data_IF_726973996499
#
_entry.id   IF_726973996499
#
_cell.length_a   1.000
_cell.length_b   1.000
_cell.length_c   1.000
_cell.angle_alpha   90.00
_cell.angle_beta   90.00
_cell.angle_gamma   90.00
#
_symmetry.space_group_name_H-M   'P 1'
#
loop_
_entity.id
_entity.type
_entity.pdbx_description
1 polymer ?
#
# COMPACT_ATOMS: atom_id res chain seq x y z
N UNK A 1 -11.30 8.53 -7.50
CA UNK A 1 -10.04 7.36 -7.76
C UNK A 1 -8.68 7.64 -7.46
N UNK A 2 -8.07 6.78 -6.77
CA UNK A 2 -6.58 7.10 -6.36
C UNK A 2 -5.79 6.99 -7.55
N UNK A 3 -4.64 6.88 -7.61
CA UNK A 3 -3.54 6.90 -8.54
C UNK A 3 -3.68 5.25 -9.19
N UNK A 4 -3.47 4.80 -10.10
CA UNK A 4 -3.48 3.29 -10.65
C UNK A 4 -3.26 3.25 -12.09
N UNK A 5 -2.84 2.20 -12.48
CA UNK A 5 -2.71 1.68 -13.90
C UNK A 5 -3.32 0.30 -13.96
N UNK A 6 -3.41 -0.17 -15.51
CA UNK A 6 -3.80 -1.44 -15.49
C UNK A 6 -2.11 -2.11 -15.63
N UNK A 7 -2.46 -3.65 -15.19
CA UNK A 7 -1.40 -4.72 -15.22
C UNK A 7 -1.85 -5.67 -15.72
N UNK A 8 -0.71 -7.17 -16.12
CA UNK A 8 -1.49 -8.26 -16.38
C UNK A 8 -0.58 -8.92 -15.65
N UNK A 9 -1.21 -10.04 -14.67
CA UNK A 9 -0.47 -10.98 -13.89
C UNK A 9 -1.19 -12.32 -13.42
N UNK A 10 -0.14 -13.39 -13.20
CA UNK A 10 -0.74 -14.47 -13.07
C UNK A 10 -0.36 -14.83 -11.75
N UNK A 11 -1.44 -15.67 -10.81
CA UNK A 11 -1.07 -15.53 -9.56
C UNK A 11 -2.03 -16.84 -9.04
N UNK A 12 -1.26 -17.16 -7.95
CA UNK A 12 -1.96 -18.79 -7.63
C UNK A 12 -1.57 -18.86 -6.39
N UNK A 13 -2.49 -19.12 -5.42
CA UNK A 13 -2.62 -19.61 -4.23
C UNK A 13 -3.67 -20.40 -3.14
N UNK A 14 -3.16 -21.60 -2.80
CA UNK A 14 -4.29 -22.58 -1.99
C UNK A 14 -5.14 -23.24 -3.17
N UNK A 15 -5.03 -23.61 -4.41
CA UNK A 15 -5.07 -24.06 -5.74
C UNK A 15 -5.79 -23.30 -6.69
N UNK A 16 -6.52 -22.25 -6.30
CA UNK A 16 -6.99 -21.15 -6.98
C UNK A 16 -5.85 -20.62 -7.84
N UNK A 17 -6.27 -19.97 -9.04
CA UNK A 17 -5.43 -19.35 -10.23
C UNK A 17 -5.75 -18.34 -10.87
N UNK A 18 -5.52 -17.24 -10.91
CA UNK A 18 -6.01 -15.70 -11.92
C UNK A 18 -5.11 -15.84 -12.83
N UNK A 19 -5.39 -15.18 -13.71
CA UNK A 19 -4.76 -14.69 -15.10
C UNK A 19 -5.42 -13.84 -15.33
N UNK A 20 -4.81 -12.21 -15.91
CA UNK A 20 -5.82 -11.52 -16.43
C UNK A 20 -4.79 -9.84 -16.53
N UNK A 21 -6.07 -8.92 -16.75
CA UNK A 21 -5.26 -7.54 -16.60
C UNK A 21 -6.24 -7.35 -15.59
N UNK A 22 -5.43 -5.88 -14.59
CA UNK A 22 -6.05 -5.62 -13.24
C UNK A 22 -5.81 -4.15 -13.41
N UNK A 23 -6.44 -3.40 -12.86
CA UNK A 23 -6.39 -2.29 -11.86
C UNK A 23 -5.53 -2.30 -11.14
N UNK A 24 -4.61 -1.76 -10.92
CA UNK A 24 -3.15 -2.06 -9.72
C UNK A 24 -3.00 -0.36 -9.59
N UNK A 25 -2.70 -0.34 -8.05
CA UNK A 25 -2.23 1.12 -7.67
C UNK A 25 -3.30 1.66 -6.35
N UNK A 26 -3.11 2.47 -6.23
CA UNK A 26 -4.09 3.37 -4.92
C UNK A 26 -5.75 3.46 -5.30
N UNK A 27 -6.63 2.84 -4.08
CA UNK A 27 -8.35 3.01 -3.91
C UNK A 27 -8.39 3.85 -3.30
N UNK A 28 -8.94 4.91 -3.60
CA UNK A 28 -9.89 5.45 -2.41
C UNK A 28 -10.98 5.71 -1.95
N UNK A 29 -11.48 5.43 -0.84
CA UNK A 29 -12.48 5.11 0.13
C UNK A 29 -12.60 6.45 0.85
N UNK A 30 -14.53 6.14 1.09
CA UNK A 30 -15.04 7.13 1.95
C UNK A 30 -15.41 6.00 3.16
N UNK A 31 -15.57 6.77 4.13
CA UNK A 31 -16.02 5.99 5.27
C UNK A 31 -17.70 6.37 5.32
N UNK A 32 -18.63 4.96 5.39
CA UNK A 32 -20.03 5.22 5.34
C UNK A 32 -20.35 5.68 6.94
N UNK A 33 -19.80 6.67 7.42
CA UNK A 33 -19.88 6.57 8.84
C UNK A 33 -20.53 5.90 10.13
N UNK A 34 -19.89 5.35 11.29
CA UNK A 34 -18.81 6.67 11.95
C UNK A 34 -17.51 6.77 11.24
N UNK A 35 -16.66 7.21 10.98
CA UNK A 35 -15.06 7.38 10.86
C UNK A 35 -14.64 6.88 11.71
N UNK A 36 -13.69 5.55 11.41
CA UNK A 36 -12.95 4.90 12.94
C UNK A 36 -12.43 5.95 13.34
N UNK A 37 -11.94 5.77 14.79
CA UNK A 37 -11.04 6.32 15.32
C UNK A 37 -9.56 6.41 15.17
N UNK A 38 -8.71 7.53 14.66
CA UNK A 38 -7.47 7.53 13.40
C UNK A 38 -7.19 7.03 12.08
N UNK A 39 -8.62 7.34 11.69
CA UNK A 39 -8.43 7.79 10.16
C UNK A 39 -9.46 9.04 9.95
N UNK A 40 -9.30 9.37 9.01
CA UNK A 40 -9.41 10.64 8.07
C UNK A 40 -10.91 10.11 7.37
N UNK A 41 -11.98 10.87 6.99
CA UNK A 41 -12.89 10.72 5.91
C UNK A 41 -12.73 9.54 5.04
N UNK A 42 -11.88 9.90 4.37
CA UNK A 42 -11.22 9.40 2.77
C UNK A 42 -9.98 8.72 3.68
N UNK A 43 -9.42 7.29 3.11
CA UNK A 43 -8.50 6.51 2.72
C UNK A 43 -8.28 6.31 1.81
N UNK A 44 -6.69 6.22 1.57
CA UNK A 44 -6.16 5.50 0.40
C UNK A 44 -5.61 4.14 0.92
N UNK A 45 -5.88 3.21 0.40
CA UNK A 45 -5.30 1.87 0.01
C UNK A 45 -4.86 1.18 -0.82
N UNK A 46 -4.44 -0.26 -0.63
CA UNK A 46 -3.75 -1.04 -1.51
C UNK A 46 -4.10 -2.50 -1.41
N UNK A 47 -4.34 -3.12 -2.66
CA UNK A 47 -4.49 -4.29 -2.41
C UNK A 47 -3.54 -5.29 -1.39
N UNK A 48 -4.39 -6.50 -1.05
CA UNK A 48 -3.37 -7.38 -0.46
C UNK A 48 -3.29 -9.01 -0.96
N UNK A 49 -4.59 -8.97 -1.18
CA UNK A 49 -5.18 -10.48 -1.67
C UNK A 49 -5.44 -10.15 -3.51
N UNK A 50 -4.66 -10.94 -4.44
CA UNK A 50 -4.70 -10.55 -6.06
C UNK A 50 -5.91 -11.69 -6.16
N UNK A 51 -6.34 -12.16 -5.75
CA UNK A 51 -7.21 -13.63 -6.12
C UNK A 51 -8.98 -13.40 -5.62
N UNK A 52 -8.95 -12.10 -5.09
CA UNK A 52 -10.39 -11.47 -4.95
C UNK A 52 -10.48 -10.23 -5.46
N UNK A 53 -11.93 -10.04 -5.98
CA UNK A 53 -12.39 -8.67 -6.33
C UNK A 53 -12.99 -7.58 -5.73
N UNK A 54 -12.58 -6.42 -5.48
CA UNK A 54 -13.44 -5.50 -4.90
C UNK A 54 -14.80 -5.18 -5.18
N UNK A 55 -15.31 -5.36 -3.79
CA UNK A 55 -16.64 -4.81 -3.65
C UNK A 55 -17.14 -3.84 -2.84
N UNK A 56 -17.43 -2.74 -3.36
CA UNK A 56 -18.24 -1.07 -3.08
C UNK A 56 -20.21 -1.13 -3.12
N UNK A 57 -20.51 -1.12 -2.08
CA UNK A 57 -19.35 -1.00 -0.71
C UNK A 57 -19.21 -2.09 -0.08
N UNK A 58 -18.12 -2.51 0.96
CA UNK A 58 -17.59 -3.76 1.53
C UNK A 58 -17.66 -3.26 3.01
N UNK A 59 -17.53 -4.19 3.86
CA UNK A 59 -17.38 -4.34 5.19
C UNK A 59 -16.19 -4.70 5.56
N UNK A 60 -15.65 -3.74 6.42
CA UNK A 60 -13.91 -4.05 6.78
C UNK A 60 -13.65 -4.68 8.35
N UNK A 61 -12.97 -5.35 8.39
CA UNK A 61 -12.55 -5.60 10.21
C UNK A 61 -10.95 -4.98 10.13
N UNK A 62 -10.71 -3.96 10.59
CA UNK A 62 -9.35 -2.77 11.24
C UNK A 62 -8.85 -3.62 12.32
N UNK A 63 -7.54 -4.12 11.71
CA UNK A 63 -6.81 -4.66 12.34
C UNK A 63 -5.42 -3.89 12.45
N UNK A 64 -4.49 -4.39 13.57
CA UNK A 64 -3.17 -3.90 13.59
C UNK A 64 -1.87 -5.17 13.29
N UNK A 65 -2.20 -6.24 13.51
CA UNK A 65 -1.78 -7.71 12.81
C UNK A 65 -2.21 -8.08 11.25
N UNK A 66 -1.22 -8.47 10.91
CA UNK A 66 -1.10 -8.79 9.50
C UNK A 66 -2.21 -10.13 9.75
N UNK A 67 -3.28 -10.40 8.51
CA UNK A 67 -4.46 -11.31 8.85
C UNK A 67 -3.52 -12.54 8.46
N UNK A 68 -4.18 -13.58 9.01
CA UNK A 68 -3.14 -15.10 9.18
C UNK A 68 -2.85 -15.57 7.46
N UNK A 69 -3.93 -15.38 7.09
CA UNK A 69 -4.63 -15.83 5.31
C UNK A 69 -3.36 -15.27 4.45
N UNK A 70 -2.61 -14.28 4.88
CA UNK A 70 -1.74 -13.01 3.91
C UNK A 70 -0.61 -13.30 4.50
N UNK A 71 -0.35 -14.08 5.53
CA UNK A 71 0.94 -15.01 5.99
C UNK A 71 1.21 -16.40 5.04
N UNK A 72 0.22 -17.12 4.93
CA UNK A 72 0.26 -18.65 4.30
C UNK A 72 0.97 -19.08 3.18
N UNK A 73 1.43 -17.69 1.90
CA UNK A 73 2.04 -18.09 0.98
C UNK A 73 3.30 -17.40 0.95
N UNK A 74 3.75 -16.43 1.63
CA UNK A 74 4.75 -16.14 1.86
C UNK A 74 5.56 -15.70 3.36
N UNK A 75 6.63 -16.33 3.83
CA UNK A 75 7.17 -15.82 5.08
C UNK A 75 7.03 -14.62 5.44
N UNK A 76 6.25 -13.91 6.65
CA UNK A 76 6.29 -12.84 6.93
C UNK A 76 5.26 -11.50 6.06
N UNK A 77 4.61 -12.58 4.78
CA UNK A 77 4.50 -11.70 3.69
C UNK A 77 3.73 -10.12 4.24
N UNK A 78 2.73 -10.46 4.91
CA UNK A 78 1.84 -9.42 5.50
C UNK A 78 3.23 -8.08 6.12
N UNK A 79 4.40 -8.74 6.91
CA UNK A 79 5.12 -7.56 7.17
C UNK A 79 5.70 -7.11 6.07
N UNK A 80 6.16 -7.40 5.10
CA UNK A 80 7.27 -7.41 3.94
C UNK A 80 6.00 -5.84 3.25
N UNK A 81 4.76 -6.42 3.04
CA UNK A 81 3.05 -5.47 2.59
C UNK A 81 3.73 -4.28 3.45
N UNK A 82 3.35 -4.13 4.44
CA UNK A 82 3.34 -3.05 5.31
C UNK A 82 4.80 -2.30 5.27
N UNK A 83 6.11 -3.27 4.98
CA UNK A 83 7.57 -2.26 4.99
C UNK A 83 7.18 -1.12 4.02
N UNK A 84 6.88 -2.41 2.60
CA UNK A 84 7.27 -1.38 1.65
C UNK A 84 6.16 0.22 1.33
N UNK A 85 4.90 -0.25 1.99
CA UNK A 85 3.47 0.52 2.36
C UNK A 85 4.26 1.94 2.68
N UNK A 86 4.89 1.61 3.91
CA UNK A 86 5.46 2.98 4.95
C UNK A 86 6.52 2.85 3.98
N UNK A 87 7.41 2.56 3.66
CA UNK A 87 8.30 2.98 2.87
C UNK A 87 8.46 4.22 1.35
N UNK A 88 6.97 3.87 1.13
CA UNK A 88 6.90 4.00 -0.34
C UNK A 88 5.81 4.66 -0.66
N UNK A 89 4.22 4.56 0.30
CA UNK A 89 3.44 5.83 0.03
C UNK A 89 3.14 7.03 -0.01
N UNK A 90 3.95 7.49 0.38
CA UNK A 90 3.91 8.80 0.64
C UNK A 90 5.11 9.29 -0.61
N UNK A 91 5.60 8.64 -1.24
CA UNK A 91 6.64 9.05 -2.12
C UNK A 91 5.86 9.11 -3.89
N UNK A 92 4.90 8.20 -3.88
CA UNK A 92 3.88 7.63 -4.79
C UNK A 92 3.33 9.18 -5.40
N UNK A 93 3.44 9.42 -6.32
CA UNK A 93 2.97 10.60 -7.24
C UNK A 93 2.74 10.14 -8.30
N UNK A 94 2.46 8.94 -9.16
CA UNK A 94 1.82 9.03 -10.79
C UNK A 94 1.25 7.53 -10.54
N UNK A 95 0.47 7.30 -11.47
CA UNK A 95 -0.61 5.92 -11.84
C UNK A 95 1.16 4.58 -11.55
N UNK A 96 1.77 5.18 -12.47
CA UNK A 96 3.30 4.01 -12.61
C UNK A 96 3.87 3.61 -11.18
N UNK A 97 4.19 4.79 -10.96
CA UNK A 97 4.28 4.47 -8.83
C UNK A 97 3.28 3.71 -8.13
N UNK A 98 2.21 3.78 -8.00
CA UNK A 98 0.96 3.22 -7.58
C UNK A 98 1.18 1.96 -8.17
N UNK A 99 1.00 1.73 -9.43
CA UNK A 99 0.58 0.57 -10.04
C UNK A 99 2.30 -0.79 -9.45
N UNK A 100 3.17 -0.25 -9.49
CA UNK A 100 4.36 -0.97 -9.03
C UNK A 100 4.45 -0.88 -7.64
N UNK A 101 3.91 -0.45 -6.94
CA UNK A 101 3.88 -0.91 -5.26
C UNK A 101 2.94 -1.59 -5.13
N UNK A 102 1.43 -1.79 -6.09
CA UNK A 102 0.80 -2.70 -5.56
C UNK A 102 1.55 -3.69 -6.16
N UNK A 103 2.06 -4.05 -7.21
CA UNK A 103 2.53 -5.13 -7.80
C UNK A 103 3.28 -5.54 -7.05
N UNK A 104 4.65 -5.28 -6.33
CA UNK A 104 5.44 -5.19 -5.01
C UNK A 104 5.05 -5.59 -4.04
N UNK A 105 3.52 -5.14 -3.59
CA UNK A 105 2.75 -5.98 -2.57
C UNK A 105 2.63 -7.46 -2.72
N UNK A 106 1.51 -7.51 -3.97
CA UNK A 106 0.86 -8.47 -3.84
C UNK A 106 2.44 -10.06 -4.53
N UNK A 107 3.57 -9.57 -4.85
CA UNK A 107 4.54 -10.10 -4.96
C UNK A 107 4.81 -10.56 -3.60
N UNK A 108 5.32 -9.56 -2.56
CA UNK A 108 5.73 -9.72 -0.95
C UNK A 108 4.95 -10.74 -0.71
N UNK A 109 3.28 -10.67 -0.63
CA UNK A 109 2.46 -11.26 -0.06
C UNK A 109 2.47 -12.97 -0.60
N UNK A 110 2.41 -13.14 -2.31
CA UNK A 110 1.92 -14.46 -2.62
C UNK A 110 3.25 -15.55 -2.47
N UNK A 111 5.04 -14.79 -2.49
CA UNK A 111 5.78 -15.69 -2.25
C UNK A 111 6.96 -15.34 -1.37
N UNK A 112 8.55 -16.13 -1.36
CA UNK A 112 9.33 -15.44 -1.04
C UNK A 112 10.15 -15.36 -1.76
N UNK A 113 10.21 -15.30 -3.08
CA UNK A 113 10.96 -15.34 -4.29
C UNK A 113 11.61 -13.61 -5.07
N UNK A 114 10.68 -12.79 -4.52
CA UNK A 114 10.67 -11.49 -4.61
C UNK A 114 10.84 -10.85 -5.97
N UNK A 115 10.86 -11.71 -6.93
CA UNK A 115 10.78 -11.93 -8.60
C UNK A 115 9.70 -12.20 -9.47
N UNK A 116 9.58 -11.22 -10.73
CA UNK A 116 7.93 -11.12 -10.60
C UNK A 116 8.03 -12.25 -12.24
N UNK A 117 9.06 -12.79 -12.17
CA UNK A 117 9.20 -13.47 -13.69
C UNK A 117 8.74 -14.76 -13.23
N UNK A 118 8.90 -15.25 -11.88
CA UNK A 118 8.94 -16.92 -11.35
C UNK A 118 7.87 -16.79 -10.11
N UNK A 119 7.54 -17.98 -10.47
CA UNK A 119 6.92 -17.89 -8.76
C UNK A 119 5.44 -18.12 -8.15
N UNK A 120 4.71 -17.92 -7.47
CA UNK A 120 3.43 -18.13 -7.10
C UNK A 120 2.44 -16.68 -7.50
N UNK A 121 2.86 -15.75 -8.11
CA UNK A 121 2.77 -14.35 -8.42
C UNK A 121 4.13 -13.95 -9.77
N UNK A 122 3.20 -13.69 -10.90
CA UNK A 122 3.81 -13.00 -11.91
C UNK A 122 3.59 -12.13 -12.26
N UNK A 123 4.33 -11.04 -12.99
CA UNK A 123 4.36 -9.89 -13.98
C UNK A 123 4.32 -10.03 -15.43
N UNK A 124 2.97 -9.93 -16.36
CA UNK A 124 3.34 -9.76 -17.72
C UNK A 124 3.49 -8.59 -17.97
N UNK A 125 5.19 -8.45 -18.22
CA UNK A 125 5.53 -7.06 -18.70
C UNK A 125 5.65 -7.11 -20.15
N UNK A 126 5.86 -7.95 -21.08
CA UNK A 126 5.34 -8.00 -22.48
C UNK A 126 4.33 -8.02 -22.86
N UNK A 127 3.39 -8.24 -22.35
CA UNK A 127 1.75 -7.61 -22.99
C UNK A 127 1.30 -6.52 -22.71
N UNK A 128 1.58 -5.98 -24.14
CA UNK A 128 1.52 -4.60 -23.91
C UNK A 128 -0.23 -3.71 -24.34
N UNK A 129 -1.15 -5.09 -24.48
CA UNK A 129 -2.30 -4.92 -24.66
C UNK A 129 -2.96 -3.40 -24.23
N UNK A 130 -2.55 -3.17 -22.74
CA UNK A 130 -3.38 -1.93 -22.17
C UNK A 130 -2.35 -1.38 -21.55
N UNK A 131 -1.68 -0.85 -21.62
CA UNK A 131 -0.80 0.06 -21.24
C UNK A 131 0.62 0.76 -22.09
N UNK A 132 0.41 0.12 -23.13
CA UNK A 132 2.10 -0.07 -24.08
C UNK A 132 2.88 -0.88 -23.46
N UNK A 133 3.95 -1.62 -23.62
CA UNK A 133 5.16 -1.73 -23.97
C UNK A 133 6.14 -1.06 -23.12
N UNK A 134 6.20 0.39 -22.78
CA UNK A 134 7.33 1.20 -22.33
C UNK A 134 6.33 1.34 -20.63
N UNK A 135 5.30 1.62 -20.68
CA UNK A 135 4.84 1.67 -19.37
C UNK A 135 5.06 0.23 -18.42
N UNK A 136 4.09 -0.67 -18.93
CA UNK A 136 4.75 -2.12 -19.14
C UNK A 136 6.12 -2.36 -18.06
N UNK A 137 7.00 -1.53 -18.81
CA UNK A 137 8.22 -2.10 -18.70
C UNK A 137 8.47 -1.03 -17.21
N UNK A 138 8.47 0.55 -17.45
CA UNK A 138 8.51 1.11 -16.07
C UNK A 138 7.82 0.47 -14.91
N UNK A 139 6.76 0.15 -15.23
CA UNK A 139 6.21 -0.79 -13.84
C UNK A 139 6.77 -1.62 -13.35
N UNK A 140 7.66 -2.59 -14.20
CA UNK A 140 8.28 -3.53 -14.07
C UNK A 140 9.61 -2.98 -13.30
N UNK A 141 9.90 -2.43 -14.08
CA UNK A 141 11.64 -1.91 -13.16
C UNK A 141 11.36 -1.05 -11.77
N UNK A 142 9.99 -0.66 -11.79
CA UNK A 142 9.77 0.58 -10.46
C UNK A 142 9.46 -0.89 -9.44
N UNK A 143 8.73 -1.48 -9.45
CA UNK A 143 8.15 -2.79 -9.04
C UNK A 143 9.85 -3.68 -8.17
N UNK A 144 10.17 -4.07 -9.17
CA UNK A 144 11.33 -4.48 -9.20
C UNK A 144 12.53 -3.49 -8.18
N UNK A 145 12.74 -2.24 -8.26
CA UNK A 145 13.40 -1.09 -7.36
C UNK A 145 12.20 -1.79 -5.62
N UNK A 146 11.06 -1.55 -5.48
CA UNK A 146 10.47 -2.00 -4.21
C UNK A 146 10.92 -2.75 -4.21
N UNK A 147 10.98 -4.55 -4.43
CA UNK A 147 10.99 -5.49 -3.91
C UNK A 147 12.79 -5.60 -3.64
N UNK A 148 13.37 -5.35 -4.11
CA UNK A 148 14.84 -4.83 -4.22
C UNK A 148 15.10 -4.10 -2.31
N UNK A 149 14.67 -3.65 -2.04
CA UNK A 149 14.65 -2.63 -0.85
C UNK A 149 14.35 -3.48 0.26
N UNK A 150 13.44 -4.76 0.09
CA UNK A 150 13.13 -5.81 0.74
C UNK A 150 14.59 -6.83 1.48
N UNK A 151 15.27 -6.16 0.87
CA UNK A 151 16.69 -7.24 1.13
C UNK A 151 17.69 -6.15 1.82
N UNK A 152 17.59 -4.88 1.84
CA UNK A 152 18.22 -3.90 2.23
C UNK A 152 17.65 -3.29 3.89
N UNK A 153 16.05 -3.52 3.57
CA UNK A 153 15.72 -3.20 4.85
C UNK A 153 15.49 -4.52 5.81
N UNK A 154 16.24 -3.98 7.36
CA UNK A 154 16.47 -4.85 8.33
C UNK A 154 15.86 -6.26 8.18
N UNK A 155 16.94 -7.46 8.00
CA UNK A 155 16.48 -8.65 7.57
C UNK A 155 15.70 -9.35 9.39
N UNK A 156 14.26 -9.01 8.75
CA UNK A 156 13.28 -9.60 10.05
C UNK A 156 12.74 -9.01 10.69
N UNK A 157 13.03 -7.67 10.74
CA UNK A 157 12.31 -6.36 11.60
C UNK A 157 11.71 -5.28 10.50
N UNK A 158 10.74 -5.87 9.99
CA UNK A 158 9.55 -4.96 9.59
C UNK A 158 8.57 -4.52 10.10
N UNK A 159 9.33 -2.99 10.50
CA UNK A 159 7.80 -2.39 11.44
C UNK A 159 6.67 -2.51 10.76
N UNK A 160 5.48 -2.88 10.82
CA UNK A 160 4.08 -3.05 11.07
C UNK A 160 3.55 -1.77 11.51
N UNK A 161 4.06 -1.29 12.37
CA UNK A 161 3.41 -0.34 13.70
C UNK A 161 2.30 0.75 13.00
N UNK A 162 2.43 1.40 11.80
CA UNK A 162 1.59 2.28 11.19
C UNK A 162 0.71 1.86 9.95
N UNK A 163 1.21 -0.02 9.49
CA UNK A 163 0.13 0.02 9.12
C UNK A 163 -1.32 -0.92 9.66
N UNK A 164 -2.45 -0.30 8.77
CA UNK A 164 -3.86 -1.23 8.94
C UNK A 164 -4.24 -2.15 8.19
N UNK A 165 -4.85 -3.08 8.76
CA UNK A 165 -5.22 -4.04 7.70
C UNK A 165 -6.79 -3.89 7.59
N UNK A 166 -7.59 -4.03 6.68
CA UNK A 166 -8.92 -3.65 6.29
C UNK A 166 -9.27 -5.02 5.93
N UNK A 167 -9.82 -6.06 7.03
CA UNK A 167 -10.01 -7.29 6.65
C UNK A 167 -11.78 -7.00 5.86
N UNK A 168 -11.41 -7.58 4.76
CA UNK A 168 -13.24 -7.62 3.76
C UNK A 168 -13.91 -9.04 4.73
N UNK A 169 -14.35 -8.84 6.05
CA UNK A 169 -15.56 -10.01 6.09
C UNK A 169 -16.60 -9.81 5.96
N UNK A 170 -16.79 -10.71 4.60
CA UNK A 170 -18.18 -10.98 3.86
C UNK A 170 -18.54 -12.19 4.43
N UNK A 171 -20.03 -11.72 5.05
CA UNK A 171 -21.21 -12.99 5.27
C UNK A 171 -21.56 -13.42 3.88
N UNK A 172 -21.41 -13.03 3.02
CA UNK A 172 -21.92 -13.07 1.46
C UNK A 172 -20.69 -13.84 0.51
N UNK A 173 -19.28 -14.34 1.07
CA UNK A 173 -18.23 -14.12 0.41
C UNK A 173 -17.28 -13.38 -0.06
N UNK A 174 -16.57 -12.95 0.90
CA UNK A 174 -15.40 -12.43 0.37
C UNK A 174 -14.97 -10.87 -0.59
N UNK A 175 -14.46 -10.00 0.28
CA UNK A 175 -13.99 -8.55 -0.47
C UNK A 175 -12.48 -8.82 -0.27
N UNK A 176 -11.84 -8.15 -1.28
CA UNK A 176 -10.60 -8.01 -1.28
C UNK A 176 -10.18 -7.47 -0.10
N UNK A 177 -9.09 -7.81 0.49
CA UNK A 177 -8.48 -7.58 1.67
C UNK A 177 -7.51 -6.83 1.45
N UNK A 178 -7.31 -5.70 2.13
CA UNK A 178 -6.14 -4.29 1.77
C UNK A 178 -5.21 -3.63 2.64
N UNK A 179 -4.34 -3.14 3.00
CA UNK A 179 -4.03 -2.22 3.74
C UNK A 179 -3.64 -1.18 3.32
N UNK A 180 -3.73 -0.32 4.34
CA UNK A 180 -3.97 1.25 4.62
C UNK A 180 -2.52 2.06 5.55
N UNK A 181 -2.07 2.87 5.19
CA UNK A 181 -1.23 3.72 6.55
C UNK A 181 -2.07 4.71 6.90
N UNK A 182 -2.77 4.92 7.85
CA UNK A 182 -3.04 6.25 8.96
C UNK A 182 -2.88 6.96 8.08
N UNK A 183 -2.69 8.31 7.45
CA UNK A 183 -2.37 9.64 7.36
C UNK A 183 -0.94 9.67 8.45
N UNK A 184 0.42 9.78 8.35
CA UNK A 184 1.56 10.22 9.20
C UNK A 184 0.70 11.16 9.51
N UNK A 185 0.92 11.38 10.63
CA UNK A 185 0.76 12.99 11.72
C UNK A 185 1.61 14.15 11.08
N UNK A 186 1.61 14.39 10.18
CA UNK A 186 1.90 15.75 9.18
C UNK A 186 1.47 16.78 9.60
N UNK A 187 -0.11 16.57 9.92
CA UNK A 187 -0.96 17.66 10.41
C UNK A 187 -0.15 17.53 11.93
N UNK A 188 0.37 16.76 12.86
CA UNK A 188 0.48 16.72 13.61
C UNK A 188 2.02 17.77 13.75
N UNK A 189 2.77 17.55 13.15
CA UNK A 189 4.23 17.97 12.27
C UNK A 189 4.02 19.42 12.02
N UNK A 190 2.50 19.78 11.05
CA UNK A 190 1.96 21.24 10.88
C UNK A 190 2.21 21.81 11.92
N UNK A 191 1.08 20.95 12.55
CA UNK A 191 0.30 21.73 14.57
C UNK A 191 1.52 22.20 15.13
N UNK A 192 2.61 20.82 15.12
CA UNK A 192 3.98 21.44 16.07
C UNK A 192 4.60 23.10 15.68
N UNK A 193 5.24 22.30 14.38
CA UNK A 193 5.98 23.77 13.30
C UNK A 193 4.77 24.63 13.54
N UNK A 194 3.28 25.03 13.82
CA UNK A 194 2.86 26.40 13.71
C UNK A 194 2.86 26.93 14.96
N UNK A 195 2.85 26.27 16.62
CA UNK A 195 2.84 26.46 17.66
C UNK A 195 4.46 27.48 17.51
N UNK A 196 5.51 25.90 17.40
CA UNK A 196 7.22 26.68 17.71
C UNK A 196 6.95 27.98 16.95
N UNK A 197 6.55 28.31 15.65
CA UNK A 197 7.15 29.84 14.52
C UNK A 197 6.18 30.71 15.44
N UNK A 198 5.00 30.44 16.18
CA UNK A 198 4.32 31.35 16.83
C UNK A 198 4.69 31.70 18.13
N UNK A 199 5.33 30.29 18.75
CA UNK A 199 6.35 30.89 20.25
C UNK A 199 7.46 31.95 19.75
N UNK A 200 8.40 31.99 19.18
CA UNK A 200 9.33 32.69 18.29
C UNK A 200 8.93 34.17 17.67
N UNK A 201 8.05 34.50 17.37
CA UNK A 201 7.54 35.38 16.86
C UNK A 201 6.95 36.26 18.65
N UNK A 202 6.92 35.79 19.61
CA UNK A 202 6.52 36.93 20.85
C UNK A 202 7.73 37.18 21.38
N UNK A 203 9.11 37.31 21.05
CA UNK A 203 10.23 37.98 21.27
C UNK A 203 9.70 39.43 20.58
N UNK A 204 9.40 40.37 21.40
CA UNK A 204 9.58 41.70 21.47
C UNK A 204 11.05 42.08 21.64
N UNK A 205 11.46 42.97 20.96
CA UNK A 205 13.02 43.44 21.47
C UNK A 205 13.10 44.51 22.02
N UNK A 206 13.39 44.69 23.45
CA UNK A 206 13.15 45.47 24.37
C UNK A 206 13.80 46.91 24.13
N UNK A 207 13.33 47.82 24.16
CA UNK A 207 13.32 49.29 23.64
C UNK A 207 14.31 49.76 24.73
N UNK A 208 15.45 50.04 25.26
CA UNK A 208 16.31 50.64 25.39
C UNK A 208 16.06 52.10 25.48
N UNK A 209 15.81 53.10 25.99
CA UNK A 209 15.78 54.26 26.11
C UNK A 209 17.05 55.23 26.89
N UNK A 210 17.68 56.02 26.27
CA UNK A 210 18.66 56.35 26.50
C UNK A 210 17.78 57.67 27.06
#
# INVERSE_FOLDING_TARGET
MGLNDIVTVNATSGGDTVSGSYYAGQILWDWVAPVPSGFEESIVSYCVDVLQDITDPQTVAISTTADPLMETAATNGGGKAAWLLNQFASTVTTGVQAAALQVAIWEAVADNSHNLDTGSFTLVHSDAAYTGAAQATLIYDQANYYLSQLFYGAQGQYNTSVARWLDATSATGGGQDQITTPEPSSLLLIALGGVFARMRGRRRPATISA
#
